data_IF_956877421344
#
_entry.id   IF_956877421344
#
_cell.length_a   1.000
_cell.length_b   1.000
_cell.length_c   1.000
_cell.angle_alpha   90.00
_cell.angle_beta   90.00
_cell.angle_gamma   90.00
#
_symmetry.space_group_name_H-M   'P 1'
#
loop_
_entity.id
_entity.type
_entity.pdbx_description
1 polymer ?
#
# COMPACT_ATOMS: atom_id res chain seq x y z
N UNK A 1 -6.79 -12.21 -23.29
CA UNK A 1 -6.30 -12.63 -22.38
C UNK A 1 -5.03 -11.17 -22.50
N UNK A 2 -5.02 -10.61 -21.23
CA UNK A 2 -3.96 -9.23 -20.74
C UNK A 2 -2.67 -9.95 -20.99
N UNK A 3 -1.55 -9.22 -21.64
CA UNK A 3 -0.25 -9.69 -21.72
C UNK A 3 0.67 -8.91 -21.06
N UNK A 4 0.96 -10.12 -19.88
CA UNK A 4 1.27 -9.47 -18.48
C UNK A 4 3.12 -9.42 -18.39
N UNK A 5 3.68 -8.06 -17.93
CA UNK A 5 5.17 -8.63 -18.39
C UNK A 5 5.77 -8.27 -17.25
N UNK A 6 6.78 -9.03 -16.53
CA UNK A 6 7.66 -9.48 -14.93
C UNK A 6 8.10 -8.14 -15.37
N UNK A 7 8.44 -7.10 -14.53
CA UNK A 7 9.49 -5.79 -14.62
C UNK A 7 10.15 -6.15 -13.06
N UNK A 8 11.78 -6.46 -12.73
CA UNK A 8 12.58 -6.86 -11.50
C UNK A 8 12.73 -5.48 -11.40
N UNK A 9 13.04 -5.82 -10.37
CA UNK A 9 13.92 -4.18 -8.94
C UNK A 9 15.19 -4.76 -9.37
N UNK A 10 15.69 -3.26 -9.23
CA UNK A 10 17.16 -3.15 -9.39
C UNK A 10 17.71 -3.96 -7.77
N UNK A 11 16.85 -3.94 -6.85
CA UNK A 11 17.13 -4.25 -5.49
C UNK A 11 17.14 -5.07 -4.73
N UNK A 12 16.01 -6.18 -5.11
CA UNK A 12 15.44 -7.60 -4.40
C UNK A 12 15.18 -8.62 -5.91
N UNK A 13 14.65 -9.66 -5.29
CA UNK A 13 13.97 -10.60 -6.37
C UNK A 13 12.36 -10.72 -6.65
N UNK A 14 11.62 -9.34 -6.11
CA UNK A 14 10.87 -8.93 -6.04
C UNK A 14 10.30 -8.59 -7.91
N UNK A 15 9.45 -8.99 -8.34
CA UNK A 15 9.11 -8.46 -10.11
C UNK A 15 7.84 -7.76 -9.79
N UNK A 16 7.47 -6.63 -10.56
CA UNK A 16 6.22 -5.91 -10.37
C UNK A 16 5.54 -6.44 -12.02
N UNK A 17 4.45 -7.14 -11.42
CA UNK A 17 3.48 -7.45 -13.09
C UNK A 17 2.44 -6.71 -13.56
N UNK A 18 3.21 -5.94 -14.65
CA UNK A 18 2.33 -5.28 -15.46
C UNK A 18 1.53 -5.55 -16.56
N UNK A 19 0.42 -4.82 -17.52
CA UNK A 19 0.34 -4.81 -18.59
C UNK A 19 0.33 -3.02 -19.38
N UNK A 20 0.60 -2.77 -19.94
CA UNK A 20 0.55 -1.96 -20.73
C UNK A 20 -1.04 -1.69 -21.54
N UNK A 21 -1.68 -0.69 -21.60
CA UNK A 21 -2.58 -0.24 -22.36
C UNK A 21 -3.54 0.67 -21.52
N UNK A 22 -4.68 1.20 -21.38
CA UNK A 22 -5.49 2.28 -20.89
C UNK A 22 -6.93 1.44 -19.94
N UNK A 23 -6.12 1.61 -18.63
CA UNK A 23 -7.10 1.20 -17.63
C UNK A 23 -7.64 2.29 -16.68
N UNK A 24 -9.46 2.25 -16.57
CA UNK A 24 -9.61 3.30 -15.47
C UNK A 24 -9.60 2.57 -13.99
N UNK A 25 -9.21 3.34 -13.24
CA UNK A 25 -9.68 2.83 -12.10
C UNK A 25 -11.04 3.90 -11.17
N UNK A 26 -10.84 3.94 -9.94
CA UNK A 26 -12.03 4.82 -9.16
C UNK A 26 -12.02 6.30 -9.19
N UNK A 27 -10.86 6.65 -9.46
CA UNK A 27 -10.03 8.38 -9.65
C UNK A 27 -9.79 8.79 -10.91
N UNK A 28 -8.50 7.72 -11.27
CA UNK A 28 -7.80 8.21 -12.52
C UNK A 28 -7.90 7.07 -13.85
N UNK A 29 -7.59 7.09 -15.06
CA UNK A 29 -7.33 6.72 -15.89
C UNK A 29 -5.65 6.53 -15.65
N UNK A 30 -5.16 5.23 -16.56
CA UNK A 30 -3.72 4.49 -16.20
C UNK A 30 -3.45 3.94 -17.72
N UNK A 31 -2.18 4.21 -17.99
CA UNK A 31 -1.90 3.36 -19.34
C UNK A 31 -1.01 1.94 -18.47
N UNK A 32 -1.09 1.79 -17.47
CA UNK A 32 -0.87 0.72 -16.82
C UNK A 32 -1.70 -0.16 -16.21
N UNK A 33 -1.58 -1.41 -16.31
CA UNK A 33 -2.09 -2.71 -15.18
C UNK A 33 -1.04 -2.82 -13.99
N UNK A 34 -1.45 -2.77 -13.17
CA UNK A 34 -0.46 -3.21 -12.33
C UNK A 34 -0.90 -4.06 -11.18
N UNK A 35 -0.41 -5.19 -11.22
CA UNK A 35 -0.94 -6.78 -10.28
C UNK A 35 -0.26 -7.24 -9.44
N UNK A 36 -0.60 -6.92 -7.95
CA UNK A 36 0.03 -7.32 -7.32
C UNK A 36 -0.71 -8.23 -6.15
N UNK A 37 -1.29 -8.86 -6.58
CA UNK A 37 -2.40 -10.28 -6.32
C UNK A 37 -1.09 -11.40 -5.67
N UNK A 38 -0.39 -11.56 -6.29
CA UNK A 38 0.63 -12.77 -5.59
C UNK A 38 1.36 -12.12 -4.44
N UNK A 39 1.85 -10.43 -4.80
CA UNK A 39 2.54 -10.11 -3.72
C UNK A 39 1.23 -9.96 -2.39
N UNK A 40 0.38 -10.03 -2.53
CA UNK A 40 -0.48 -9.69 -1.43
C UNK A 40 -0.83 -11.69 -1.02
N UNK A 41 -1.31 -12.53 -1.62
CA UNK A 41 -1.57 -13.50 -1.46
C UNK A 41 -0.95 -14.78 -0.95
N UNK A 42 0.37 -14.59 -1.72
CA UNK A 42 1.14 -15.92 -1.70
C UNK A 42 2.56 -15.60 -0.70
N UNK A 43 2.35 -16.66 0.44
CA UNK A 43 3.29 -16.29 1.21
C UNK A 43 4.91 -15.74 1.27
N UNK A 44 5.41 -16.80 0.42
CA UNK A 44 7.17 -16.57 0.07
C UNK A 44 6.57 -15.04 -0.87
N UNK A 45 5.62 -14.54 -1.74
CA UNK A 45 6.14 -12.74 -2.27
C UNK A 45 5.50 -12.39 -0.90
N UNK A 46 4.78 -12.50 -0.36
CA UNK A 46 4.33 -11.41 0.60
C UNK A 46 5.74 -11.16 2.34
N UNK A 47 6.50 -12.25 2.23
CA UNK A 47 7.70 -12.38 3.16
C UNK A 47 8.83 -11.24 2.21
N UNK A 48 8.72 -11.46 0.83
CA UNK A 48 9.74 -10.87 0.38
C UNK A 48 9.62 -9.31 0.01
N UNK A 49 8.44 -8.72 0.34
CA UNK A 49 7.83 -7.34 0.46
C UNK A 49 8.01 -6.87 1.45
N UNK A 50 7.92 -8.06 2.54
CA UNK A 50 8.07 -7.72 4.32
C UNK A 50 9.12 -6.99 4.27
N UNK A 51 10.28 -8.10 4.00
CA UNK A 51 11.63 -7.87 4.16
C UNK A 51 12.04 -6.34 3.47
N UNK A 52 11.78 -6.33 2.05
CA UNK A 52 12.21 -4.71 1.81
C UNK A 52 11.46 -3.85 2.65
N UNK A 53 10.35 -3.42 3.03
CA UNK A 53 9.36 -2.66 3.45
C UNK A 53 10.18 -2.32 5.19
N UNK A 54 10.85 -3.58 5.80
CA UNK A 54 11.11 -3.05 7.17
C UNK A 54 12.38 -2.31 7.25
N UNK A 55 13.23 -2.37 6.46
CA UNK A 55 14.42 -1.68 6.83
C UNK A 55 14.22 0.36 6.82
N UNK A 56 12.98 0.44 6.79
CA UNK A 56 12.49 1.81 6.78
C UNK A 56 12.32 2.11 8.06
N UNK A 57 11.79 0.92 8.68
CA UNK A 57 11.08 1.11 10.48
C UNK A 57 11.76 0.62 11.15
N UNK A 58 12.36 -0.32 11.51
CA UNK A 58 13.04 -1.67 12.07
C UNK A 58 14.02 -0.59 13.41
N UNK A 59 14.57 0.76 12.82
CA UNK A 59 15.74 0.86 13.24
C UNK A 59 15.16 2.13 14.29
N UNK A 60 13.81 3.18 13.61
CA UNK A 60 13.94 4.65 14.19
C UNK A 60 12.46 4.66 14.57
N UNK A 61 11.60 4.01 14.37
CA UNK A 61 10.03 3.96 14.09
C UNK A 61 9.20 2.67 15.23
N UNK A 62 8.52 3.25 15.86
CA UNK A 62 7.57 2.33 16.90
C UNK A 62 6.73 2.03 16.03
N UNK A 63 5.70 1.04 16.08
CA UNK A 63 5.36 0.40 15.37
C UNK A 63 3.94 -0.43 16.58
N UNK A 64 2.83 0.06 16.49
CA UNK A 64 2.14 -1.17 17.60
C UNK A 64 0.81 -1.41 16.39
N UNK A 65 0.64 -0.77 15.58
CA UNK A 65 -0.33 -1.24 14.76
C UNK A 65 -0.01 -1.34 13.41
N UNK A 66 -0.65 -2.22 12.46
CA UNK A 66 -0.18 -2.36 10.84
C UNK A 66 -1.95 -1.90 10.68
N UNK A 67 -2.05 -1.43 10.00
CA UNK A 67 -3.60 -1.00 9.33
C UNK A 67 -3.09 -1.27 8.03
N UNK A 68 -4.04 -2.58 7.57
CA UNK A 68 -3.60 -2.97 6.18
C UNK A 68 -4.77 -2.36 4.82
N UNK A 69 -4.65 -2.24 4.20
CA UNK A 69 -5.75 -1.62 3.19
C UNK A 69 -5.83 -2.44 1.86
N UNK A 70 -6.46 -2.79 1.23
CA UNK A 70 -6.68 -3.63 -0.32
C UNK A 70 -6.01 -4.90 -0.13
N UNK A 71 -6.15 -5.40 0.52
CA UNK A 71 -6.06 -6.99 1.02
C UNK A 71 -4.61 -7.22 1.53
N UNK A 72 -3.50 -6.33 2.16
CA UNK A 72 -2.59 -6.49 2.50
C UNK A 72 -2.16 -7.38 3.66
N UNK A 73 -2.82 -8.15 4.74
CA UNK A 73 -3.02 -8.52 5.36
C UNK A 73 -1.63 -9.74 5.35
N UNK A 74 -1.65 -10.65 4.71
CA UNK A 74 -0.38 -11.28 4.45
C UNK A 74 0.99 -10.36 4.56
N UNK A 75 0.56 -9.56 4.11
CA UNK A 75 2.24 -8.91 4.12
C UNK A 75 2.11 -7.90 5.51
N UNK A 76 1.24 -7.57 6.24
CA UNK A 76 1.01 -7.11 7.27
C UNK A 76 1.41 -7.74 8.02
N UNK A 77 1.16 -9.57 8.42
CA UNK A 77 1.60 -10.22 9.20
C UNK A 77 2.92 -10.50 9.08
N UNK A 78 3.67 -10.69 8.05
CA UNK A 78 4.79 -10.72 7.77
C UNK A 78 5.82 -9.42 8.22
N UNK A 79 5.18 -7.84 7.75
CA UNK A 79 5.87 -7.02 8.20
C UNK A 79 6.02 -7.12 9.26
N UNK A 80 4.99 -7.27 10.57
CA UNK A 80 5.05 -7.13 11.79
C UNK A 80 5.68 -8.29 12.30
N UNK A 81 6.07 -9.45 11.92
CA UNK A 81 7.05 -10.44 12.40
C UNK A 81 8.53 -9.78 12.06
N UNK A 82 8.62 -9.46 10.71
CA UNK A 82 10.33 -9.24 10.91
C UNK A 82 10.29 -7.80 12.10
N UNK A 83 9.58 -6.28 11.93
CA UNK A 83 9.42 -5.85 12.98
C UNK A 83 9.77 -6.32 14.22
N UNK A 84 9.23 -7.18 14.77
CA UNK A 84 9.44 -7.64 16.09
C UNK A 84 10.83 -8.65 16.31
N UNK A 85 11.70 -9.22 15.58
CA UNK A 85 12.54 -10.11 15.33
C UNK A 85 13.80 -9.70 16.57
N UNK A 86 14.23 -10.19 17.25
CA UNK A 86 15.01 -10.49 17.90
C UNK A 86 16.82 -8.98 17.37
N UNK A 87 16.96 -8.06 18.11
CA UNK A 87 18.17 -7.52 17.23
C UNK A 87 18.11 -6.50 18.10
N UNK A 88 19.35 -6.21 18.23
CA UNK A 88 20.13 -5.30 19.02
C UNK A 88 19.69 -3.37 19.20
N UNK A 89 19.56 -3.32 17.68
CA UNK A 89 19.08 -2.11 16.96
C UNK A 89 17.31 -1.94 16.78
N UNK A 90 16.64 -2.84 16.91
CA UNK A 90 15.32 -3.06 16.60
C UNK A 90 14.07 -2.50 17.28
N UNK A 91 13.58 -1.65 17.38
CA UNK A 91 12.69 -0.80 18.46
C UNK A 91 11.47 -1.12 18.55
N UNK A 92 11.29 -2.14 18.14
CA UNK A 92 10.20 -2.96 18.12
C UNK A 92 10.45 -4.90 18.53
N UNK A 93 11.67 -4.89 18.83
CA UNK A 93 12.15 -6.58 19.55
C UNK A 93 10.78 -6.30 20.39
N UNK A 94 10.74 -7.81 20.34
CA UNK A 94 9.92 -8.69 21.54
C UNK A 94 8.34 -7.33 21.84
N UNK A 95 7.92 -6.49 21.12
CA UNK A 95 6.56 -6.38 20.75
C UNK A 95 5.75 -6.70 20.07
N UNK A 96 4.62 -6.37 20.82
CA UNK A 96 3.21 -7.29 20.08
C UNK A 96 2.72 -6.13 19.31
N UNK A 97 2.47 -6.58 17.70
CA UNK A 97 2.05 -5.52 16.70
C UNK A 97 0.36 -6.05 16.74
N UNK A 98 -0.50 -5.13 16.52
CA UNK A 98 -2.08 -5.51 16.20
C UNK A 98 -2.05 -5.16 14.74
N UNK A 99 -2.36 -6.73 13.51
CA UNK A 99 -2.71 -6.77 12.26
C UNK A 99 -4.09 -6.32 12.33
N UNK A 100 -4.80 -4.78 11.71
CA UNK A 100 -5.99 -4.97 11.74
C UNK A 100 -6.13 -4.31 10.24
N UNK A 101 -7.63 -4.33 9.68
CA UNK A 101 -8.45 -3.97 8.41
C UNK A 101 -9.50 -3.16 8.70
N UNK A 102 -9.68 -1.74 7.79
CA UNK A 102 -10.66 -0.82 8.07
C UNK A 102 -11.65 -1.92 7.50
N UNK A 103 -13.45 -1.01 7.78
CA UNK A 103 -14.45 -0.86 6.84
C UNK A 103 -14.41 -0.21 5.83
N UNK A 104 -15.16 -0.02 5.03
CA UNK A 104 -15.33 1.00 4.36
C UNK A 104 -17.17 1.44 3.90
N UNK A 105 -17.04 2.55 4.03
CA UNK A 105 -19.11 2.81 3.96
C UNK A 105 -18.99 3.03 1.98
N UNK A 106 -20.40 3.09 2.03
CA UNK A 106 -20.71 2.94 0.37
C UNK A 106 -19.81 4.33 -0.11
N UNK A 107 -19.56 5.66 1.05
CA UNK A 107 -18.89 6.92 0.24
C UNK A 107 -17.72 6.56 0.12
N UNK A 108 -17.06 5.30 0.45
CA UNK A 108 -14.86 5.09 0.60
C UNK A 108 -14.69 5.76 1.85
N UNK A 109 -15.64 6.47 2.78
CA UNK A 109 -14.50 6.81 4.14
C UNK A 109 -14.15 5.17 5.08
N UNK A 110 -13.20 5.42 4.99
CA UNK A 110 -12.71 4.33 6.29
C UNK A 110 -13.04 4.49 8.10
N UNK A 111 -13.98 3.07 8.01
CA UNK A 111 -14.45 3.13 9.43
C UNK A 111 -13.53 2.05 10.21
N UNK A 112 -13.59 2.22 11.48
CA UNK A 112 -12.89 1.25 12.37
C UNK A 112 -14.52 0.59 13.15
N UNK A 113 -14.64 -0.62 13.38
CA UNK A 113 -15.09 -1.38 14.75
C UNK A 113 -14.82 -1.17 15.77
N UNK A 114 -16.02 -0.15 17.22
CA UNK A 114 -15.34 0.08 18.05
C UNK A 114 -14.74 -1.36 19.12
N UNK A 115 -14.17 -2.57 18.56
CA UNK A 115 -13.49 -3.47 18.94
C UNK A 115 -11.95 -3.10 18.57
N UNK A 116 -12.25 -2.73 17.25
CA UNK A 116 -10.94 -2.21 16.91
C UNK A 116 -10.05 -0.71 17.17
N UNK A 117 -11.22 0.07 17.44
CA UNK A 117 -10.56 1.58 17.69
C UNK A 117 -9.91 1.03 18.87
N UNK A 118 -9.78 0.73 20.23
CA UNK A 118 -8.66 0.48 20.74
C UNK A 118 -7.58 0.21 20.61
N UNK A 119 -7.36 -0.67 18.93
CA UNK A 119 -6.09 -0.74 18.76
C UNK A 119 -5.17 0.72 17.85
N UNK A 120 -5.85 1.27 17.92
CA UNK A 120 -5.57 2.29 17.16
C UNK A 120 -5.59 3.85 18.36
N UNK A 121 -6.10 3.99 19.44
CA UNK A 121 -6.09 4.94 20.32
C UNK A 121 -5.08 5.18 20.72
N UNK A 122 -4.30 6.18 20.84
CA UNK A 122 -3.06 6.26 21.09
C UNK A 122 -1.62 5.60 20.82
N UNK A 123 -2.09 4.90 19.82
CA UNK A 123 -1.22 3.89 19.53
C UNK A 123 -0.34 4.59 17.76
N UNK A 124 1.16 3.75 17.59
CA UNK A 124 1.13 4.42 16.60
C UNK A 124 1.28 3.21 15.68
N UNK A 125 -0.12 3.88 13.95
CA UNK A 125 0.21 2.99 13.41
C UNK A 125 0.75 3.05 11.82
N UNK A 126 1.17 2.35 11.23
CA UNK A 126 1.60 2.15 10.40
C UNK A 126 0.63 1.85 9.03
N UNK A 127 0.24 2.69 8.10
CA UNK A 127 -0.57 2.14 7.01
C UNK A 127 0.02 1.45 5.92
N UNK A 128 -0.32 0.55 5.13
CA UNK A 128 -0.19 -0.68 4.46
C UNK A 128 -1.05 -0.64 3.45
N UNK A 129 -0.67 -0.23 2.22
CA UNK A 129 -1.52 -0.23 0.92
C UNK A 129 -1.09 -0.87 0.06
N UNK A 130 -1.74 -1.50 -1.15
CA UNK A 130 -0.91 -2.07 -2.36
C UNK A 130 -0.42 -1.61 -3.31
N UNK A 131 -1.31 0.06 -3.46
CA UNK A 131 -0.87 0.82 -4.36
C UNK A 131 -1.21 1.92 -4.05
N UNK A 132 -0.66 3.26 -4.06
CA UNK A 132 -0.75 4.44 -3.61
C UNK A 132 -0.93 5.20 -5.11
N UNK A 133 -1.57 5.77 -5.58
CA UNK A 133 -1.72 6.50 -7.05
C UNK A 133 -1.97 7.62 -6.85
N UNK A 134 -3.32 8.47 -6.91
CA UNK A 134 -3.87 9.75 -6.48
C UNK A 134 -3.71 9.61 -5.25
N UNK A 135 -3.49 9.01 -3.80
CA UNK A 135 -3.58 9.37 -2.71
C UNK A 135 -4.71 9.30 -1.75
N UNK A 136 -5.80 9.73 -2.56
CA UNK A 136 -7.07 9.22 -2.19
C UNK A 136 -7.34 8.79 -1.11
N UNK A 137 -7.20 7.25 -0.81
CA UNK A 137 -7.38 6.04 0.32
C UNK A 137 -6.38 5.99 1.20
N UNK A 138 -5.11 6.54 1.16
CA UNK A 138 -4.06 6.81 1.75
C UNK A 138 -4.39 8.13 2.93
N UNK A 139 -4.51 8.76 2.12
CA UNK A 139 -5.24 10.35 2.67
C UNK A 139 -6.34 9.51 3.49
N UNK A 140 -7.61 8.99 2.87
CA UNK A 140 -8.71 8.93 3.82
C UNK A 140 -8.16 8.06 5.42
N UNK A 141 -7.11 7.29 4.61
CA UNK A 141 -6.42 6.39 6.33
C UNK A 141 -5.75 7.12 7.24
N UNK A 142 -5.15 8.26 6.99
CA UNK A 142 -4.31 8.95 7.46
C UNK A 142 -5.23 9.58 8.58
N UNK A 143 -6.37 9.93 7.49
CA UNK A 143 -7.24 11.33 8.55
C UNK A 143 -8.18 10.07 9.68
N UNK A 144 -8.64 9.01 8.89
CA UNK A 144 -9.04 8.14 10.30
C UNK A 144 -8.35 7.49 10.86
N UNK A 145 -7.13 7.32 10.82
CA UNK A 145 -6.49 7.29 12.20
C UNK A 145 -6.27 8.31 12.89
N UNK A 146 -6.00 9.63 12.79
CA UNK A 146 -6.11 10.57 13.22
C UNK A 146 -7.03 10.76 14.09
N UNK A 147 -8.81 10.88 13.74
CA UNK A 147 -9.87 10.74 13.97
C UNK A 147 -10.45 9.71 14.85
N UNK A 148 -9.63 8.60 15.16
CA UNK A 148 -9.51 7.52 16.43
C UNK A 148 -8.71 7.81 17.07
N UNK A 149 -7.76 8.77 17.00
CA UNK A 149 -6.64 8.98 17.67
C UNK A 149 -5.57 8.29 17.93
N UNK A 150 -5.41 7.71 16.82
CA UNK A 150 -3.58 7.32 16.35
C UNK A 150 -3.03 7.99 16.47
N UNK A 151 -1.54 7.68 16.16
CA UNK A 151 -0.49 8.42 15.69
C UNK A 151 0.01 7.72 14.16
N UNK A 152 -0.12 8.30 13.22
CA UNK A 152 0.75 7.62 11.50
C UNK A 152 2.32 7.60 12.06
N UNK A 153 2.86 6.17 12.24
CA UNK A 153 3.92 6.25 12.20
C UNK A 153 4.85 6.00 10.88
N UNK A 154 3.75 5.50 10.16
CA UNK A 154 4.11 5.88 8.78
C UNK A 154 3.28 5.45 7.26
N UNK A 155 3.71 5.30 6.08
CA UNK A 155 2.72 4.94 5.10
C UNK A 155 3.74 3.92 4.13
N UNK A 156 3.14 2.76 3.52
CA UNK A 156 3.72 1.69 3.12
C UNK A 156 3.19 1.05 1.75
N UNK A 157 3.37 1.09 0.58
CA UNK A 157 2.95 0.29 -0.35
C UNK A 157 4.19 -0.39 -1.10
N UNK A 158 3.19 -0.98 -2.14
CA UNK A 158 3.97 -2.46 -3.03
C UNK A 158 4.15 -0.95 -3.97
N UNK A 159 3.60 -0.57 -4.89
CA UNK A 159 4.00 0.34 -5.54
C UNK A 159 3.45 1.95 -5.44
N UNK A 160 3.81 3.29 -5.58
CA UNK A 160 3.45 4.64 -5.33
C UNK A 160 3.98 5.39 -6.60
N UNK A 161 3.23 5.84 -6.54
CA UNK A 161 3.27 7.51 -7.59
C UNK A 161 3.87 8.80 -6.67
N UNK A 162 3.74 8.46 -5.60
CA UNK A 162 4.52 9.87 -4.61
C UNK A 162 5.05 9.60 -3.51
N UNK A 163 5.84 10.62 -3.31
CA UNK A 163 7.15 9.89 -2.03
C UNK A 163 6.26 10.46 -0.51
N UNK A 164 5.06 11.32 -0.81
CA UNK A 164 4.33 11.74 0.57
C UNK A 164 3.09 12.04 0.35
N UNK A 165 2.55 12.04 1.22
CA UNK A 165 0.84 12.10 1.43
C UNK A 165 1.10 12.94 2.67
N UNK A 166 -0.23 14.22 2.90
CA UNK A 166 -0.41 14.84 3.94
C UNK A 166 0.96 15.00 4.95
N UNK A 167 2.11 15.12 4.61
CA UNK A 167 2.92 14.94 5.32
C UNK A 167 3.81 13.76 5.88
N UNK A 168 3.07 12.86 5.33
CA UNK A 168 3.36 11.24 5.77
C UNK A 168 4.76 10.83 4.72
N UNK A 169 5.71 10.70 5.42
CA UNK A 169 6.67 9.95 4.32
C UNK A 169 5.94 8.65 3.45
N UNK A 170 5.49 8.67 1.94
CA UNK A 170 5.49 7.06 1.38
C UNK A 170 6.68 5.99 1.41
N UNK A 171 7.00 5.00 1.85
CA UNK A 171 7.74 3.84 1.41
C UNK A 171 7.39 3.34 0.61
N UNK A 172 7.72 2.75 -0.73
CA UNK A 172 7.28 1.79 -1.02
C UNK A 172 8.62 0.55 -1.92
N UNK A 173 7.96 -0.15 -2.45
CA UNK A 173 8.97 -1.07 -3.36
C UNK A 173 9.21 -0.61 -5.00
N UNK A 174 8.32 -0.47 -5.67
CA UNK A 174 8.10 0.36 -6.84
C UNK A 174 7.37 1.89 -6.60
N UNK A 175 8.15 2.05 -7.64
CA UNK A 175 7.84 3.68 -8.49
C UNK A 175 7.18 3.96 -10.18
N UNK A 176 6.97 5.04 -10.27
CA UNK A 176 6.83 5.34 -11.64
C UNK A 176 8.29 4.59 -12.68
N UNK A 177 9.13 5.59 -11.74
CA UNK A 177 10.71 5.00 -12.16
C UNK A 177 10.94 3.98 -12.73
N UNK A 178 10.17 2.38 -11.84
CA UNK A 178 10.23 1.23 -12.87
C UNK A 178 9.28 0.89 -13.81
N UNK A 179 8.65 1.85 -14.62
CA UNK A 179 7.35 1.95 -15.79
C UNK A 179 7.98 3.10 -16.21
N UNK A 180 8.48 1.87 -17.83
CA UNK A 180 8.56 3.28 -18.96
C UNK A 180 7.20 3.77 -18.97
N UNK A 181 7.27 5.18 -19.51
CA UNK A 181 6.71 6.04 -19.83
C UNK A 181 5.02 5.94 -19.03
N UNK A 182 5.39 5.78 -17.77
CA UNK A 182 4.06 5.72 -16.72
C UNK A 182 3.07 7.19 -16.45
N UNK A 183 1.90 6.83 -16.81
CA UNK A 183 1.45 8.10 -16.95
C UNK A 183 -0.10 7.74 -16.40
N UNK A 184 -0.73 8.91 -15.89
CA UNK A 184 -2.14 8.78 -14.70
C UNK A 184 -3.04 9.99 -15.74
N UNK A 185 -3.97 10.10 -15.49
CA UNK A 185 -4.53 11.45 -15.97
C UNK A 185 -6.21 11.26 -15.03
N UNK A 186 -6.65 12.36 -15.03
CA UNK A 186 -7.98 12.64 -14.19
C UNK A 186 -8.52 12.08 -15.61
N UNK A 187 -9.98 11.27 -15.35
CA UNK A 187 -11.16 10.32 -15.62
C UNK A 187 -11.43 12.06 -17.12
N UNK A 188 -11.68 13.16 -16.45
CA UNK A 188 -12.38 13.86 -17.36
C UNK A 188 -11.36 14.22 -18.46
N UNK A 189 -10.19 14.52 -18.19
CA UNK A 189 -9.63 14.79 -19.46
C UNK A 189 -8.01 13.94 -19.88
N UNK A 190 -8.64 12.60 -19.73
CA UNK A 190 -8.03 11.56 -20.18
C UNK A 190 -7.78 11.23 -21.87
N UNK A 191 -6.60 11.86 -22.86
CA UNK A 191 -6.76 12.15 -24.30
C UNK A 191 -7.11 10.90 -24.83
N UNK A 192 -6.73 9.40 -24.43
CA UNK A 192 -6.90 8.27 -25.15
C UNK A 192 -8.31 7.74 -24.98
N UNK A 193 -9.35 8.35 -23.83
CA UNK A 193 -11.36 7.82 -23.68
C UNK A 193 -11.73 7.87 -24.63
N UNK A 194 -11.54 8.85 -26.06
CA UNK A 194 -11.82 8.99 -27.52
C UNK A 194 -11.30 7.91 -28.61
N UNK A 195 -10.81 6.88 -28.30
CA UNK A 195 -9.75 6.01 -28.90
C UNK A 195 -9.73 4.29 -28.85
N UNK A 196 -9.89 4.06 -27.11
CA UNK A 196 -9.74 2.55 -26.74
C UNK A 196 -10.88 2.26 -25.85
N UNK A 197 -10.95 0.93 -25.86
CA UNK A 197 -11.22 -0.03 -24.98
C UNK A 197 -11.05 0.24 -23.33
N UNK A 198 -11.68 1.15 -22.75
CA UNK A 198 -11.44 0.96 -20.78
C UNK A 198 -11.54 -0.40 -20.56
N UNK A 199 -10.55 -1.05 -19.83
CA UNK A 199 -10.65 -1.65 -19.00
C UNK A 199 -10.69 -1.92 -17.19
N UNK A 200 -11.48 -1.83 -16.70
CA UNK A 200 -11.58 -1.96 -15.31
C UNK A 200 -10.74 -2.53 -14.93
N UNK A 201 -9.91 -1.81 -13.80
CA UNK A 201 -8.91 -1.97 -13.00
C UNK A 201 -9.11 -2.68 -11.18
N UNK A 202 -8.86 -3.92 -11.48
CA UNK A 202 -9.48 -4.48 -10.19
C UNK A 202 -8.95 -4.45 -8.83
N UNK A 203 -8.46 -3.59 -8.59
CA UNK A 203 -7.82 -3.30 -7.41
C UNK A 203 -8.34 -2.47 -6.62
N UNK A 204 -9.40 -1.49 -6.75
CA UNK A 204 -10.36 -0.58 -5.80
C UNK A 204 -11.45 -1.07 -5.44
N UNK A 205 -11.58 -2.26 -5.15
CA UNK A 205 -12.63 -2.88 -4.22
C UNK A 205 -12.11 -3.18 -2.33
#
# INVERSE_FOLDING_TARGET
MINMVKLPTSKSSLFLRVAKGHFATSHSHINYYIDVTTQKSRLSEAKAVAKELVAAYQHNTIVDTVLCLDGTQVIGTCLANELTKDGFSNMNAHQTIYIITPEYTTGSQIILRDNLAPMVKGKHVLILAASITTGYTAQAAIEAVNYYGGMVAGLSAIFATTSECLGTPVTSIFDPSSLPDYASFDSRECPPVSYTHLRAHETDQ
#
